data_IF_955868558986
#
_entry.id   IF_955868558986
#
_cell.length_a   1.000
_cell.length_b   1.000
_cell.length_c   1.000
_cell.angle_alpha   90.00
_cell.angle_beta   90.00
_cell.angle_gamma   90.00
#
_symmetry.space_group_name_H-M   'P 1'
#
loop_
_entity.id
_entity.type
_entity.pdbx_description
1 polymer ?
#
# COMPACT_ATOMS: atom_id res chain seq x y z
N UNK A 1 0.95 -77.03 3.25
CA UNK A 1 -0.25 -76.33 3.17
C UNK A 1 -0.10 -74.62 3.31
N UNK A 2 0.73 -73.75 2.15
CA UNK A 2 1.08 -72.51 2.28
C UNK A 2 -0.32 -71.54 3.09
N UNK A 3 0.54 -70.93 3.99
CA UNK A 3 -0.45 -69.56 4.15
C UNK A 3 -0.08 -68.33 4.30
N UNK A 4 -0.17 -67.31 3.08
CA UNK A 4 0.63 -66.67 2.47
C UNK A 4 0.36 -65.06 3.03
N UNK A 5 1.39 -64.39 3.23
CA UNK A 5 2.15 -63.22 3.27
C UNK A 5 1.57 -61.91 2.80
N UNK A 6 0.16 -61.02 3.12
CA UNK A 6 -0.01 -59.79 2.79
C UNK A 6 -0.11 -59.04 3.61
N UNK A 7 0.96 -58.02 4.47
CA UNK A 7 1.18 -57.17 5.19
C UNK A 7 0.65 -56.02 4.24
N UNK A 8 -0.32 -55.44 4.32
CA UNK A 8 -0.98 -54.14 3.43
C UNK A 8 -0.07 -53.24 3.94
N UNK A 9 0.81 -52.34 3.05
CA UNK A 9 2.00 -50.77 3.50
C UNK A 9 0.92 -50.07 2.85
N UNK A 10 0.30 -49.86 4.09
CA UNK A 10 -1.01 -48.26 4.46
C UNK A 10 0.48 -47.15 4.02
N UNK A 11 0.39 -46.58 2.94
CA UNK A 11 0.95 -45.26 2.17
C UNK A 11 0.84 -43.73 2.92
N UNK A 12 1.92 -43.74 3.20
CA UNK A 12 2.30 -42.65 4.71
C UNK A 12 1.51 -41.41 3.51
N UNK A 13 0.78 -40.56 3.62
CA UNK A 13 0.13 -39.36 2.86
C UNK A 13 0.90 -38.13 3.36
N UNK A 14 2.24 -37.62 2.66
CA UNK A 14 3.38 -36.85 3.30
C UNK A 14 2.51 -35.44 2.35
N UNK A 15 2.61 -34.75 3.80
CA UNK A 15 2.64 -32.91 3.07
C UNK A 15 1.93 -32.72 1.95
N UNK A 16 0.53 -31.77 1.57
CA UNK A 16 0.60 -30.62 0.80
C UNK A 16 0.90 -29.57 1.94
N UNK A 17 1.99 -28.39 1.42
CA UNK A 17 2.37 -27.16 1.73
C UNK A 17 1.39 -26.11 2.10
N UNK A 18 1.44 -25.91 3.29
CA UNK A 18 0.60 -24.55 3.38
C UNK A 18 1.33 -23.78 2.66
N UNK A 19 1.20 -23.42 1.39
CA UNK A 19 2.12 -22.12 0.38
C UNK A 19 1.40 -20.57 1.10
N UNK A 20 1.64 -20.59 2.44
CA UNK A 20 1.55 -19.27 3.07
C UNK A 20 2.12 -18.11 1.83
N UNK A 21 0.77 -18.23 1.26
CA UNK A 21 0.93 -16.41 0.23
C UNK A 21 1.54 -15.28 1.19
N UNK A 22 2.34 -14.87 1.42
CA UNK A 22 3.16 -14.06 1.92
C UNK A 22 2.34 -12.92 0.90
N UNK A 23 1.46 -12.00 0.47
CA UNK A 23 0.82 -11.28 -0.12
C UNK A 23 1.96 -10.42 0.38
N UNK A 24 3.18 -10.23 -0.54
CA UNK A 24 4.55 -8.78 -0.32
C UNK A 24 3.78 -8.05 -0.30
N UNK A 25 3.74 -7.13 1.02
CA UNK A 25 3.06 -5.63 1.06
C UNK A 25 4.17 -5.17 0.69
N UNK A 26 4.22 -4.93 -0.58
CA UNK A 26 5.60 -3.96 -0.96
C UNK A 26 5.83 -2.86 -0.22
N UNK A 27 7.01 -2.17 0.30
CA UNK A 27 7.20 -1.15 0.67
C UNK A 27 6.90 -0.22 0.03
N UNK A 28 5.45 0.53 0.96
CA UNK A 28 5.00 2.15 0.27
C UNK A 28 6.21 2.81 -0.21
N UNK A 29 6.27 3.09 -1.78
CA UNK A 29 6.66 3.72 -2.59
C UNK A 29 6.06 4.89 -2.91
N UNK A 30 6.77 6.16 -3.23
CA UNK A 30 6.48 7.47 -3.89
C UNK A 30 6.86 8.32 -4.68
N UNK A 31 6.12 8.32 -6.22
CA UNK A 31 6.44 8.94 -7.39
C UNK A 31 5.84 10.54 -7.31
N UNK A 32 6.44 11.22 -7.84
CA UNK A 32 5.55 12.76 -8.63
C UNK A 32 5.19 12.31 -10.07
N UNK A 33 4.31 12.78 -10.52
CA UNK A 33 3.49 12.94 -12.08
C UNK A 33 3.79 14.55 -12.74
N UNK A 34 4.25 14.53 -13.74
CA UNK A 34 4.16 15.83 -14.43
C UNK A 34 3.55 16.95 -14.53
N UNK A 35 2.38 16.21 -13.95
CA UNK A 35 1.12 17.46 -13.17
C UNK A 35 1.60 18.18 -12.10
N UNK A 36 2.47 17.49 -11.25
CA UNK A 36 3.04 18.33 -9.70
C UNK A 36 2.21 17.03 -9.08
N UNK A 37 1.15 15.94 -9.25
CA UNK A 37 1.05 15.04 -8.12
C UNK A 37 1.63 14.24 -7.87
N UNK A 38 1.89 13.86 -5.99
CA UNK A 38 2.72 12.32 -5.80
C UNK A 38 1.58 11.51 -5.82
N UNK A 39 2.11 10.28 -6.09
CA UNK A 39 1.62 8.86 -6.31
C UNK A 39 1.86 8.45 -4.65
N UNK A 40 1.38 7.46 -3.79
CA UNK A 40 1.79 7.04 -3.19
C UNK A 40 1.49 5.66 -2.94
N UNK A 41 1.91 4.30 -3.08
CA UNK A 41 1.86 3.32 -3.73
C UNK A 41 2.09 2.15 -2.67
N UNK A 42 1.46 0.65 -2.58
CA UNK A 42 1.95 0.34 -1.44
C UNK A 42 1.31 0.26 -0.23
N UNK A 43 0.26 1.31 -0.39
CA UNK A 43 -0.75 1.14 1.11
C UNK A 43 -1.25 -0.20 1.13
N UNK A 44 -1.89 0.01 2.47
CA UNK A 44 -2.91 -1.48 2.40
C UNK A 44 -4.38 -0.64 1.84
N UNK A 45 -4.97 -1.28 0.99
CA UNK A 45 -6.20 -1.26 0.45
C UNK A 45 -7.36 -0.67 0.89
N UNK A 46 -8.30 0.05 0.46
CA UNK A 46 -9.30 1.06 1.31
C UNK A 46 -8.90 1.66 2.50
N UNK A 47 -7.87 1.43 3.07
CA UNK A 47 -7.26 1.99 4.49
C UNK A 47 -7.61 3.82 3.96
N UNK A 48 -8.08 4.85 4.77
CA UNK A 48 -8.03 5.97 5.41
C UNK A 48 -6.29 6.27 5.76
N UNK A 49 -5.66 7.23 5.18
CA UNK A 49 -4.65 7.60 5.89
C UNK A 49 -4.64 9.80 5.42
N UNK A 50 -4.71 9.66 7.05
CA UNK A 50 -4.72 11.50 6.98
C UNK A 50 -3.27 11.74 6.25
N UNK A 51 -3.74 13.07 5.46
CA UNK A 51 -2.22 13.79 5.07
C UNK A 51 -2.08 15.24 5.37
N UNK A 52 -0.63 15.38 5.74
CA UNK A 52 -0.32 16.58 6.33
C UNK A 52 0.42 17.25 4.91
N UNK A 53 0.87 18.29 4.91
CA UNK A 53 1.80 19.12 4.22
C UNK A 53 2.01 20.47 4.45
N UNK A 54 3.84 20.83 4.27
CA UNK A 54 4.32 21.67 5.10
C UNK A 54 4.58 22.62 3.66
N UNK A 55 4.32 24.12 3.40
CA UNK A 55 4.86 24.67 2.45
C UNK A 55 6.37 25.22 2.41
N UNK A 56 6.95 26.00 1.63
CA UNK A 56 8.08 26.21 1.61
C UNK A 56 8.53 27.17 2.54
N UNK A 57 7.53 27.79 3.22
CA UNK A 57 7.74 28.84 4.52
C UNK A 57 7.41 28.16 5.85
N UNK A 58 7.47 27.19 5.81
CA UNK A 58 7.46 26.01 7.03
C UNK A 58 5.91 26.16 7.66
N UNK A 59 4.90 26.55 6.81
CA UNK A 59 3.50 26.76 7.30
C UNK A 59 2.88 25.61 7.19
N UNK A 60 2.02 25.02 7.91
CA UNK A 60 1.19 23.57 7.89
C UNK A 60 -0.10 24.11 6.89
N UNK A 61 0.02 22.90 5.63
CA UNK A 61 -1.56 22.94 4.87
C UNK A 61 -3.07 22.70 5.55
N UNK A 62 -3.53 22.33 5.23
CA UNK A 62 -4.97 21.82 5.64
C UNK A 62 -4.77 20.57 6.21
N UNK A 63 -5.42 19.86 6.60
CA UNK A 63 -5.49 18.41 6.53
C UNK A 63 -6.79 17.90 6.27
N UNK A 64 -6.20 16.97 5.70
CA UNK A 64 -6.88 16.21 4.75
C UNK A 64 -7.01 14.48 5.24
N UNK A 65 -8.09 13.65 4.82
CA UNK A 65 -8.34 12.21 5.21
C UNK A 65 -8.36 11.36 3.91
N UNK A 66 -7.82 10.64 3.19
CA UNK A 66 -7.71 10.03 2.23
C UNK A 66 -7.75 8.55 1.99
N UNK A 67 -8.38 7.73 1.17
CA UNK A 67 -8.53 6.14 1.00
C UNK A 67 -7.97 6.29 0.58
N UNK A 68 -6.59 5.26 0.75
CA UNK A 68 -5.99 4.59 -0.20
C UNK A 68 -7.22 3.75 -1.79
N UNK A 69 -6.89 3.75 -3.04
CA UNK A 69 -8.17 2.88 -3.22
C UNK A 69 -7.55 1.26 -3.51
N UNK A 70 -8.35 0.56 -4.19
CA UNK A 70 -8.20 -1.09 -3.94
C UNK A 70 -7.18 -1.60 -4.14
N UNK A 71 -6.10 -1.09 -5.13
CA UNK A 71 -4.73 -1.18 -5.13
C UNK A 71 -3.72 -0.82 -4.17
N UNK A 72 -3.84 -0.07 -3.42
CA UNK A 72 -3.01 0.55 -2.49
C UNK A 72 -2.80 1.65 -2.82
N UNK A 73 -3.11 2.76 -3.55
CA UNK A 73 -2.75 3.60 -4.37
C UNK A 73 -3.66 5.18 -3.86
N UNK A 74 -2.66 6.00 -3.08
CA UNK A 74 -2.71 7.07 -2.69
C UNK A 74 -2.54 8.41 -3.96
N UNK A 75 -3.36 9.08 -4.52
CA UNK A 75 -3.16 10.51 -5.16
C UNK A 75 -3.34 11.82 -4.24
N UNK A 76 -1.94 12.28 -4.31
CA UNK A 76 -2.01 13.78 -3.64
C UNK A 76 -2.11 15.04 -4.95
N UNK A 77 -2.78 15.50 -5.17
CA UNK A 77 -3.07 16.69 -6.55
C UNK A 77 -1.85 17.56 -5.60
N UNK A 78 -1.47 18.45 -6.64
CA UNK A 78 -0.20 19.64 -6.45
C UNK A 78 0.58 18.78 -5.53
N UNK A 79 0.80 18.39 -5.23
CA UNK A 79 1.52 17.86 -3.78
C UNK A 79 3.32 18.04 -4.12
N UNK A 80 3.52 18.10 -5.36
CA UNK A 80 5.07 18.91 -5.51
C UNK A 80 5.65 20.09 -5.43
N UNK A 81 4.46 20.93 -5.19
CA UNK A 81 5.12 22.36 -4.78
C UNK A 81 4.92 22.34 -3.14
N UNK A 82 5.07 21.31 -2.26
CA UNK A 82 5.35 21.27 -0.80
C UNK A 82 6.09 20.78 -0.48
N UNK A 83 7.21 21.52 0.54
CA UNK A 83 8.43 21.19 1.20
C UNK A 83 8.35 19.97 1.77
N UNK A 84 7.16 19.65 2.09
CA UNK A 84 6.92 18.31 2.81
C UNK A 84 5.70 17.64 2.92
N UNK A 85 5.74 16.08 2.32
CA UNK A 85 4.45 15.64 2.67
C UNK A 85 4.07 14.90 3.34
N UNK A 86 3.23 14.22 4.22
CA UNK A 86 3.20 12.85 5.21
C UNK A 86 1.79 12.94 4.81
N UNK A 87 1.60 11.07 4.57
CA UNK A 87 0.62 10.23 4.42
C UNK A 87 0.55 9.36 5.29
N UNK A 88 -0.29 9.32 5.78
CA UNK A 88 -0.40 8.20 7.59
C UNK A 88 1.26 8.61 8.18
N UNK A 89 1.90 7.15 8.45
CA UNK A 89 3.47 7.76 9.02
C UNK A 89 4.54 7.88 8.39
N UNK A 90 4.00 8.09 6.46
CA UNK A 90 4.82 8.25 5.41
C UNK A 90 5.52 9.92 5.43
N UNK A 91 6.60 10.38 5.78
CA UNK A 91 7.07 11.36 5.53
C UNK A 91 8.24 11.73 4.16
N UNK A 92 7.73 12.42 3.44
CA UNK A 92 8.16 12.16 1.67
C UNK A 92 8.21 13.97 1.80
N UNK A 93 9.78 14.04 0.87
CA UNK A 93 10.19 15.15 0.63
C UNK A 93 9.34 15.20 -1.04
N UNK A 94 8.48 15.87 -1.80
CA UNK A 94 8.11 15.50 -3.03
C UNK A 94 9.34 16.30 -4.08
N UNK A 95 10.39 16.99 -3.71
CA UNK A 95 11.52 17.45 -4.53
C UNK A 95 12.70 16.40 -5.10
N UNK A 96 13.23 15.57 -4.16
CA UNK A 96 13.79 13.82 -4.64
C UNK A 96 13.09 13.05 -5.10
N UNK A 97 11.56 13.11 -5.17
CA UNK A 97 10.95 12.16 -5.74
C UNK A 97 11.38 12.28 -7.28
N UNK A 98 11.03 11.08 -7.82
CA UNK A 98 11.29 10.73 -9.35
C UNK A 98 10.25 10.80 -9.54
N UNK A 99 10.56 12.00 -11.09
CA UNK A 99 8.71 11.92 -11.90
C UNK A 99 8.68 10.69 -13.07
N UNK A 100 7.73 10.42 -12.43
CA UNK A 100 6.90 9.12 -13.61
C UNK A 100 5.70 9.61 -14.22
N UNK A 101 4.98 8.43 -15.27
CA UNK A 101 4.09 8.59 -15.59
C UNK A 101 3.20 7.84 -14.62
N UNK A 102 1.64 8.29 -14.53
CA UNK A 102 1.11 7.19 -13.73
C UNK A 102 -0.32 6.66 -14.57
N UNK A 103 -0.68 5.81 -14.36
CA UNK A 103 -1.46 4.91 -14.92
C UNK A 103 -2.34 4.84 -13.66
N UNK A 104 -3.63 4.75 -13.53
CA UNK A 104 -4.17 4.88 -12.55
C UNK A 104 -4.90 3.52 -12.40
N UNK A 105 -4.15 2.20 -11.47
CA UNK A 105 -4.29 1.01 -11.29
C UNK A 105 -6.10 0.70 -11.50
N UNK A 106 -6.13 -0.12 -12.08
CA UNK A 106 -7.75 -1.11 -12.24
C UNK A 106 -7.62 -2.21 -11.78
N UNK A 107 -8.99 -2.68 -10.44
CA UNK A 107 -8.82 -3.76 -9.71
C UNK A 107 -9.47 -4.17 -10.72
N UNK A 108 -9.07 -5.71 -10.41
CA UNK A 108 -9.82 -7.12 -11.19
C UNK A 108 -10.83 -6.92 -10.31
N UNK A 109 -12.01 -7.17 -11.61
CA UNK A 109 -13.46 -7.80 -10.91
C UNK A 109 -13.39 -8.46 -10.22
N UNK A 110 -14.03 -8.79 -8.98
CA UNK A 110 -14.41 -9.31 -7.69
C UNK A 110 -13.35 -9.21 -6.47
N UNK A 111 -12.78 -8.06 -6.51
CA UNK A 111 -12.77 -8.07 -5.36
C UNK A 111 -13.81 -7.01 -4.34
N UNK A 112 -13.90 -7.69 -3.20
CA UNK A 112 -15.56 -7.81 -2.60
C UNK A 112 -14.91 -5.82 -2.01
N UNK A 113 -16.02 -5.00 -2.12
CA UNK A 113 -15.98 -4.10 -1.08
C UNK A 113 -15.81 -3.85 0.27
N UNK A 114 -14.33 -3.93 0.50
CA UNK A 114 -13.77 -3.77 1.87
C UNK A 114 -14.36 -2.27 2.25
N UNK A 115 -15.16 -2.10 3.38
CA UNK A 115 -14.98 -0.61 4.41
C UNK A 115 -13.63 -0.30 4.87
N UNK A 116 -13.64 0.85 4.68
CA UNK A 116 -12.32 1.46 5.44
C UNK A 116 -12.37 0.99 6.48
N UNK A 117 -10.99 0.90 6.92
CA UNK A 117 -10.98 0.78 8.88
C UNK A 117 -10.49 1.76 9.29
N UNK A 118 -10.90 2.50 9.83
CA UNK A 118 -10.00 3.89 10.38
C UNK A 118 -9.56 4.90 9.81
N UNK A 119 -8.82 5.60 10.49
CA UNK A 119 -7.93 6.62 9.84
C UNK A 119 -6.41 6.27 10.26
N UNK A 120 -5.19 5.53 9.53
CA UNK A 120 -4.26 6.43 9.95
C UNK A 120 -3.35 7.47 10.23
N UNK A 121 -3.07 8.03 11.15
CA UNK A 121 -3.12 9.20 11.47
C UNK A 121 -1.45 9.69 10.71
N UNK A 122 -1.32 10.49 10.55
CA UNK A 122 0.08 11.25 9.90
C UNK A 122 0.88 11.96 10.83
N UNK A 123 2.39 11.85 10.91
CA UNK A 123 2.96 12.67 11.81
C UNK A 123 2.63 13.72 11.52
N UNK A 124 3.45 14.85 12.87
CA UNK A 124 3.47 16.13 12.52
C UNK A 124 4.72 16.43 11.54
N UNK A 125 4.58 17.16 10.35
CA UNK A 125 5.29 17.54 9.72
C UNK A 125 6.37 18.38 10.50
N UNK A 126 7.93 17.97 10.71
CA UNK A 126 8.35 18.88 10.97
C UNK A 126 9.52 20.13 10.63
N UNK A 127 9.36 21.36 11.07
CA UNK A 127 9.69 22.54 10.53
C UNK A 127 11.15 22.40 9.69
#
# INVERSE_FOLDING_TARGET
MNISIKSAISTIAIATFLSMASSAIAAPEAFKTSKGHVIVTGLKPTQRYQIRTLSAQDKPGTRQDKSANSCGEVVVEKAANYKTLVVGTLTIDPATLPTKTYDKCKPKSGSSTMQPTGVVRANTPEP
#
